data_IF_003287505377
#
_entry.id   IF_003287505377
#
_cell.length_a   1.000
_cell.length_b   1.000
_cell.length_c   1.000
_cell.angle_alpha   90.00
_cell.angle_beta   90.00
_cell.angle_gamma   90.00
#
_symmetry.space_group_name_H-M   'P 1'
#
loop_
_entity.id
_entity.type
_entity.pdbx_description
1 polymer ?
#
# COMPACT_ATOMS: atom_id res chain seq x y z
N UNK A 1 -15.50 14.97 -2.69
CA UNK A 1 -14.56 13.77 -1.64
C UNK A 1 -13.15 13.76 -2.58
N UNK A 2 -12.04 13.90 -2.00
CA UNK A 2 -10.85 13.59 -2.31
C UNK A 2 -10.53 12.28 -2.31
N UNK A 3 -10.15 11.87 -3.49
CA UNK A 3 -9.06 10.60 -4.20
C UNK A 3 -7.87 11.11 -4.71
N UNK A 4 -6.82 10.47 -3.80
CA UNK A 4 -5.19 10.18 -4.30
C UNK A 4 -5.01 9.17 -5.08
N UNK A 5 -3.65 9.40 -5.86
CA UNK A 5 -2.95 8.13 -6.19
C UNK A 5 -1.48 8.45 -5.67
N UNK A 6 -1.11 7.42 -5.42
CA UNK A 6 0.37 7.63 -4.62
C UNK A 6 1.45 6.33 -4.49
N UNK A 7 1.91 6.43 -5.58
CA UNK A 7 3.41 5.62 -5.56
C UNK A 7 4.15 5.27 -4.57
N UNK A 8 4.25 4.53 -3.88
CA UNK A 8 4.89 4.48 -2.11
C UNK A 8 6.04 3.34 -2.43
N UNK A 9 7.19 4.15 -3.36
CA UNK A 9 8.21 2.81 -3.55
C UNK A 9 9.14 2.73 -2.39
N UNK A 10 9.68 1.65 -2.42
CA UNK A 10 9.73 0.72 -1.20
C UNK A 10 9.17 0.58 -0.10
N UNK A 11 8.20 0.80 0.16
CA UNK A 11 6.99 0.98 1.12
C UNK A 11 7.03 -0.73 2.10
N UNK A 12 7.01 -1.71 1.04
CA UNK A 12 7.60 -3.35 1.60
C UNK A 12 8.46 -3.09 2.72
N UNK A 13 9.44 -2.40 2.80
CA UNK A 13 10.87 -2.98 3.06
C UNK A 13 10.66 -2.27 4.56
N UNK A 14 9.43 -1.45 5.12
CA UNK A 14 9.39 -0.68 6.25
C UNK A 14 8.52 -1.49 6.99
N UNK A 15 8.01 -2.56 6.70
CA UNK A 15 7.21 -3.65 7.65
C UNK A 15 8.01 -4.78 7.56
N UNK A 16 7.83 -5.55 9.08
CA UNK A 16 8.29 -7.27 9.50
C UNK A 16 6.92 -7.71 8.70
N UNK A 17 7.69 -9.33 8.99
CA UNK A 17 6.77 -10.22 7.98
C UNK A 17 5.24 -10.23 8.91
N UNK A 18 5.75 -9.70 9.92
CA UNK A 18 4.22 -9.61 11.01
C UNK A 18 3.16 -8.02 10.50
N UNK A 19 3.53 -7.46 10.02
CA UNK A 19 2.56 -6.16 9.25
C UNK A 19 3.33 -4.90 10.14
N UNK A 20 4.18 -5.13 11.35
CA UNK A 20 4.49 -3.78 12.05
C UNK A 20 5.72 -3.57 11.42
N UNK A 21 5.64 -2.23 11.20
CA UNK A 21 6.72 -1.22 11.05
C UNK A 21 8.00 -1.16 12.13
N UNK A 22 8.87 -1.16 11.02
CA UNK A 22 10.38 -1.42 11.33
C UNK A 22 10.96 0.19 11.96
N UNK A 23 10.98 0.77 12.62
CA UNK A 23 12.05 2.10 12.83
C UNK A 23 13.31 1.82 13.21
N UNK A 24 13.78 1.44 12.22
CA UNK A 24 15.94 1.27 12.44
C UNK A 24 16.15 2.16 11.77
N UNK A 25 17.57 1.91 12.10
CA UNK A 25 18.46 2.90 10.97
C UNK A 25 19.45 2.40 9.90
N UNK A 26 18.79 1.16 9.70
CA UNK A 26 18.50 0.48 8.56
C UNK A 26 18.14 0.96 7.04
N UNK A 27 18.64 0.81 6.19
CA UNK A 27 18.49 1.10 4.77
C UNK A 27 16.94 0.87 4.18
N UNK A 28 16.43 1.96 4.11
CA UNK A 28 14.87 1.49 3.35
C UNK A 28 15.06 0.89 2.34
N UNK A 29 15.85 0.96 1.20
CA UNK A 29 15.98 0.86 -0.09
C UNK A 29 16.11 1.70 -0.93
N UNK A 30 15.93 3.09 -0.10
CA UNK A 30 16.87 4.21 -1.07
C UNK A 30 17.65 4.42 -0.33
N UNK A 31 18.79 4.92 -1.41
CA UNK A 31 20.24 5.74 -0.86
C UNK A 31 20.50 5.96 0.30
N UNK A 32 20.44 5.91 1.06
CA UNK A 32 21.39 7.01 2.68
C UNK A 32 19.71 7.34 2.82
N UNK A 33 18.94 6.85 3.05
CA UNK A 33 17.58 7.26 3.71
C UNK A 33 17.26 5.49 4.36
N UNK A 34 17.22 5.99 6.07
CA UNK A 34 17.07 4.88 6.89
C UNK A 34 15.40 4.60 6.70
N UNK A 35 15.37 3.52 7.59
CA UNK A 35 13.43 2.65 7.83
C UNK A 35 12.81 4.23 8.52
N UNK A 36 13.48 4.66 9.43
CA UNK A 36 12.98 5.19 10.36
C UNK A 36 12.59 7.00 9.79
N UNK A 37 13.26 7.24 8.80
CA UNK A 37 13.09 8.37 8.37
C UNK A 37 12.36 8.08 7.07
N UNK A 38 12.43 6.96 6.09
CA UNK A 38 11.50 7.02 5.21
C UNK A 38 9.99 7.11 5.96
N UNK A 39 9.96 6.43 7.03
CA UNK A 39 8.53 6.17 8.01
C UNK A 39 8.04 7.26 8.31
N UNK A 40 8.92 7.97 8.64
CA UNK A 40 8.21 9.69 8.88
C UNK A 40 8.13 10.48 7.88
N UNK A 41 8.64 10.49 7.03
CA UNK A 41 8.47 11.08 5.62
C UNK A 41 7.08 10.78 5.38
N UNK A 42 7.04 9.41 5.07
CA UNK A 42 5.76 9.15 4.24
C UNK A 42 4.62 9.79 5.42
N UNK A 43 4.66 9.48 6.69
CA UNK A 43 3.85 10.12 7.50
C UNK A 43 3.39 11.30 7.38
N UNK A 44 4.51 12.24 7.51
CA UNK A 44 4.25 13.41 6.91
C UNK A 44 3.19 13.65 5.60
N UNK A 45 3.83 13.55 4.57
CA UNK A 45 2.89 12.94 3.31
C UNK A 45 1.86 12.69 3.22
N UNK A 46 1.24 11.66 3.77
CA UNK A 46 0.07 10.80 3.87
C UNK A 46 -1.02 11.88 4.81
N UNK A 47 -0.23 12.27 6.12
CA UNK A 47 -1.48 13.51 6.58
C UNK A 47 -1.42 14.70 6.22
N UNK A 48 -0.67 15.08 5.12
CA UNK A 48 -1.00 16.46 4.33
C UNK A 48 -2.12 16.35 3.53
N UNK A 49 -1.64 15.14 2.23
CA UNK A 49 -3.14 14.40 1.26
C UNK A 49 -4.63 14.79 2.18
N UNK A 50 -4.54 14.16 3.47
CA UNK A 50 -5.87 14.17 3.99
C UNK A 50 -6.95 13.39 3.72
N UNK A 51 -6.54 12.82 2.52
CA UNK A 51 -7.80 12.17 1.50
C UNK A 51 -8.87 11.53 2.33
N UNK A 52 -10.06 11.53 1.31
CA UNK A 52 -11.06 10.42 1.50
C UNK A 52 -10.30 8.82 1.16
N UNK A 53 -9.49 8.67 0.15
CA UNK A 53 -9.32 7.44 -0.17
C UNK A 53 -7.61 7.95 -1.14
N UNK A 54 -6.65 6.88 -0.70
CA UNK A 54 -5.63 6.63 -1.63
C UNK A 54 -5.07 5.64 -2.23
N UNK A 55 -5.26 5.83 -3.62
CA UNK A 55 -4.94 4.44 -4.22
C UNK A 55 -3.01 4.33 -4.21
N UNK A 56 -2.79 3.35 -3.33
CA UNK A 56 -1.45 3.05 -3.20
C UNK A 56 -0.96 2.17 -4.31
N UNK A 57 -0.11 2.55 -5.10
CA UNK A 57 0.36 1.41 -5.98
C UNK A 57 2.14 1.04 -5.19
N UNK A 58 2.31 0.34 -5.10
CA UNK A 58 3.20 -0.43 -4.52
C UNK A 58 3.53 -0.62 -3.66
N UNK A 59 2.24 -1.16 -2.92
CA UNK A 59 1.92 -0.96 -1.45
C UNK A 59 2.74 -2.20 -0.78
N UNK A 60 2.59 -2.53 0.53
CA UNK A 60 3.27 -3.70 1.43
C UNK A 60 2.78 -4.67 0.54
N UNK A 61 3.49 -5.69 0.32
CA UNK A 61 3.34 -6.92 -0.66
C UNK A 61 2.58 -8.10 0.51
N UNK A 62 1.42 -8.59 0.17
CA UNK A 62 1.04 -9.75 1.01
C UNK A 62 1.53 -11.17 0.31
N UNK A 63 1.70 -12.31 1.40
CA UNK A 63 2.06 -13.05 1.00
C UNK A 63 1.99 -13.86 2.46
N UNK A 64 2.40 -15.19 2.41
CA UNK A 64 2.35 -16.45 3.82
C UNK A 64 2.45 -15.90 5.12
N UNK A 65 3.62 -14.90 4.89
CA UNK A 65 3.48 -14.39 6.46
C UNK A 65 3.20 -12.95 6.61
N UNK A 66 2.92 -12.14 5.42
CA UNK A 66 2.71 -10.76 5.54
C UNK A 66 1.17 -10.62 4.76
N UNK A 67 0.57 -9.89 6.00
CA UNK A 67 -1.00 -9.22 5.13
C UNK A 67 -0.75 -7.82 5.19
N UNK A 68 -0.42 -7.36 3.42
CA UNK A 68 -0.37 -6.42 2.94
C UNK A 68 -1.62 -5.11 3.60
N UNK A 69 -2.53 -5.88 3.30
CA UNK A 69 -4.05 -4.92 4.11
C UNK A 69 -3.46 -4.36 5.84
N UNK A 70 -3.44 -5.63 6.45
CA UNK A 70 -2.85 -5.03 8.06
C UNK A 70 -1.92 -4.67 8.32
N UNK A 71 -0.55 -4.57 7.19
CA UNK A 71 0.29 -3.51 7.69
C UNK A 71 0.10 -1.69 6.73
N UNK A 72 -0.71 -1.89 6.37
CA UNK A 72 -1.43 -0.82 5.81
C UNK A 72 -2.37 -0.26 6.74
N UNK A 73 -2.88 -0.87 7.39
CA UNK A 73 -3.71 -0.29 8.38
C UNK A 73 -3.43 0.04 9.55
N UNK A 74 -1.86 -0.33 10.05
CA UNK A 74 -1.03 -0.49 11.02
C UNK A 74 -0.32 0.88 10.83
N UNK A 75 0.03 1.05 9.68
CA UNK A 75 1.09 2.58 9.42
C UNK A 75 -0.47 3.27 9.49
N UNK A 76 -1.74 3.91 9.29
CA UNK A 76 -2.50 4.40 9.02
C UNK A 76 -2.78 4.88 10.77
N UNK A 77 -2.76 3.91 11.34
CA UNK A 77 -3.49 3.76 12.94
C UNK A 77 -1.68 4.60 13.72
N UNK A 78 -0.48 4.46 13.15
CA UNK A 78 0.45 5.01 13.36
C UNK A 78 0.80 6.43 13.50
N UNK A 79 0.34 6.85 12.39
CA UNK A 79 0.14 8.24 11.92
C UNK A 79 -1.13 9.04 12.33
N UNK A 80 -2.48 8.00 12.49
CA UNK A 80 -3.52 8.87 13.26
C UNK A 80 -4.34 9.37 11.78
N UNK A 81 -4.77 8.43 10.84
CA UNK A 81 -5.14 9.20 9.16
C UNK A 81 -6.18 8.80 9.49
N UNK A 82 -7.38 9.85 9.05
CA UNK A 82 -8.71 9.18 9.23
C UNK A 82 -8.96 7.98 8.11
N UNK A 83 -8.03 8.11 6.75
CA UNK A 83 -7.75 7.13 5.99
C UNK A 83 -7.50 5.88 6.74
N UNK A 84 -8.26 4.84 7.16
CA UNK A 84 -7.38 3.64 7.92
C UNK A 84 -7.73 2.48 7.94
N UNK A 85 -8.80 2.27 6.95
CA UNK A 85 -9.24 0.95 6.19
C UNK A 85 -8.45 0.60 4.91
N UNK A 86 -8.04 -0.27 4.91
CA UNK A 86 -7.73 -0.52 3.56
C UNK A 86 -8.38 -2.01 2.74
N UNK A 87 -8.75 -1.86 1.41
CA UNK A 87 -8.95 -3.26 0.61
C UNK A 87 -7.67 -3.37 -0.57
N UNK A 88 -7.67 -4.61 -0.42
CA UNK A 88 -6.74 -5.02 -1.97
C UNK A 88 -7.05 -5.72 -3.40
N UNK A 89 -6.92 -5.14 -4.04
CA UNK A 89 -7.20 -5.77 -5.53
C UNK A 89 -6.86 -7.05 -5.53
N UNK A 90 -6.68 -7.70 -6.97
CA UNK A 90 -6.02 -8.87 -6.92
C UNK A 90 -4.35 -8.78 -6.66
N UNK A 91 -3.75 -9.77 -6.27
CA UNK A 91 -2.60 -10.27 -6.06
C UNK A 91 -1.87 -10.36 -7.64
N UNK A 92 -0.74 -10.06 -7.88
CA UNK A 92 0.23 -10.63 -9.12
C UNK A 92 1.37 -10.77 -8.87
N UNK A 93 2.25 -11.25 -9.76
CA UNK A 93 3.53 -11.94 -9.79
C UNK A 93 4.29 -11.45 -9.19
N UNK A 94 4.50 -10.07 -9.09
CA UNK A 94 5.17 -9.03 -9.23
C UNK A 94 5.75 -9.05 -7.80
N UNK A 95 4.26 -9.06 -6.95
CA UNK A 95 3.99 -9.00 -6.01
C UNK A 95 4.10 -7.20 -5.36
N UNK A 96 3.85 -6.40 -6.14
CA UNK A 96 3.67 -4.62 -6.26
C UNK A 96 2.30 -4.84 -6.55
N UNK A 97 1.08 -5.03 -5.32
CA UNK A 97 -0.10 -4.93 -4.91
C UNK A 97 -0.61 -3.60 -4.90
N UNK A 98 -1.44 -3.28 -5.35
CA UNK A 98 -2.34 -2.16 -5.67
C UNK A 98 -3.45 -1.97 -4.52
N UNK A 99 -2.99 -1.19 -3.30
CA UNK A 99 -4.03 -1.06 -2.58
C UNK A 99 -5.21 0.21 -2.28
N UNK A 100 -6.12 0.34 -1.89
CA UNK A 100 -7.05 1.41 -1.54
C UNK A 100 -6.96 1.38 0.09
N UNK A 101 -6.70 2.80 0.43
CA UNK A 101 -6.55 3.03 1.76
C UNK A 101 -7.98 4.08 1.73
N UNK A 102 -8.81 3.88 2.66
CA UNK A 102 -9.76 4.74 2.49
C UNK A 102 -10.37 5.56 3.65
N UNK A 103 -10.88 6.11 4.39
CA UNK A 103 -12.16 6.66 5.40
C UNK A 103 -13.27 6.35 5.39
N UNK A 104 -13.59 5.18 6.28
CA UNK A 104 -14.96 4.71 6.50
C UNK A 104 -16.11 5.33 6.64
N UNK A 105 -16.06 6.55 7.35
CA UNK A 105 -16.83 7.40 7.30
C UNK A 105 -17.70 8.19 6.75
N UNK A 106 -16.55 8.51 5.19
CA UNK A 106 -16.51 8.80 4.28
C UNK A 106 -17.55 7.91 3.08
N UNK A 107 -16.65 7.47 3.07
CA UNK A 107 -16.54 6.07 1.62
C UNK A 107 -16.97 4.73 1.86
N UNK A 108 -17.93 4.03 1.28
CA UNK A 108 -18.28 2.45 1.60
C UNK A 108 -17.14 1.93 0.28
N UNK A 109 -16.37 0.67 0.57
CA UNK A 109 -15.64 0.54 -0.63
C UNK A 109 -15.98 -1.30 -0.39
N UNK A 110 -16.15 -1.65 -1.59
CA UNK A 110 -16.28 -3.32 -2.04
C UNK A 110 -15.39 -3.84 -2.85
N UNK A 111 -14.42 -4.28 -2.62
CA UNK A 111 -14.30 -5.18 -3.40
C UNK A 111 -14.75 -6.26 -4.55
N UNK A 112 -14.88 -5.55 -6.34
CA UNK A 112 -15.77 -6.46 -6.88
C UNK A 112 -15.01 -6.80 -7.84
N UNK A 113 -14.49 -8.97 -7.27
CA UNK A 113 -13.60 -9.15 -7.97
C UNK A 113 -14.43 -10.38 -9.49
N UNK A 114 -14.66 -9.51 -10.62
CA UNK A 114 -15.39 -9.48 -11.92
C UNK A 114 -14.06 -9.68 -12.75
N UNK A 115 -13.86 -10.74 -13.52
CA UNK A 115 -12.99 -10.84 -14.47
C UNK A 115 -13.56 -11.31 -15.81
N UNK A 116 -14.70 -11.58 -15.82
CA UNK A 116 -15.52 -12.56 -17.02
C UNK A 116 -15.53 -11.06 -18.14
N UNK A 117 -14.76 -11.43 -18.96
CA UNK A 117 -14.85 -10.83 -20.36
C UNK A 117 -13.86 -9.47 -20.12
N UNK A 118 -12.77 -9.62 -19.02
CA UNK A 118 -11.52 -9.31 -19.34
C UNK A 118 -10.51 -9.89 -19.55
N UNK A 119 -9.63 -8.64 -20.47
CA UNK A 119 -8.38 -9.30 -21.47
C UNK A 119 -7.48 -9.89 -20.30
N UNK A 120 -6.88 -10.86 -20.72
CA UNK A 120 -6.16 -12.00 -19.78
C UNK A 120 -4.68 -11.48 -20.55
N UNK A 121 -3.88 -11.25 -19.17
CA UNK A 121 -2.62 -10.95 -19.67
C UNK A 121 -1.57 -11.94 -19.80
N UNK A 122 -1.30 -12.34 -21.45
CA UNK A 122 -0.57 -13.45 -21.88
C UNK A 122 0.93 -12.99 -22.27
N UNK A 123 1.70 -13.45 -21.31
CA UNK A 123 3.23 -13.09 -21.69
C UNK A 123 3.67 -13.88 -23.15
N UNK A 124 3.39 -14.41 -23.61
CA UNK A 124 3.70 -14.56 -24.92
C UNK A 124 3.49 -13.51 -25.56
N UNK A 125 2.65 -12.69 -25.78
CA UNK A 125 2.28 -11.43 -25.89
C UNK A 125 3.21 -9.86 -26.09
N UNK A 126 4.52 -10.32 -25.15
CA UNK A 126 5.34 -9.12 -24.97
C UNK A 126 6.62 -9.88 -25.53
N UNK A 127 6.80 -11.18 -26.19
CA UNK A 127 7.40 -11.98 -26.98
C UNK A 127 7.86 -11.36 -28.70
N UNK A 128 6.93 -10.88 -28.78
CA UNK A 128 6.92 -10.65 -30.31
C UNK A 128 7.48 -9.37 -30.86
#
# INVERSE_FOLDING_TARGET
MKITTYNVEWFSNLFNNDGDLIDDDSWSGRWNVTRAQQTAALGVVFQAMDADGVMIIEGPDSHAKRDGVGALEVFAARFGLRARKAVIGYVNETQQEILFLYDPDVVSVRHDPRDDGAPLFDQSMLMD
#
